data_IF_862253598407
#
_entry.id   IF_862253598407
#
_cell.length_a   1.000
_cell.length_b   1.000
_cell.length_c   1.000
_cell.angle_alpha   90.00
_cell.angle_beta   90.00
_cell.angle_gamma   90.00
#
_symmetry.space_group_name_H-M   'P 1'
#
loop_
_entity.id
_entity.type
_entity.pdbx_description
1 polymer ?
#
# COMPACT_ATOMS: atom_id res chain seq x y z
N UNK A 1 -4.09 -8.68 -0.16
CA UNK A 1 -2.91 -7.92 0.20
C UNK A 1 -1.98 -9.81 0.31
N UNK A 2 -0.93 -9.62 -0.96
CA UNK A 2 0.05 -11.12 -1.12
C UNK A 2 1.68 -10.36 -0.55
N UNK A 3 1.44 -9.77 0.82
CA UNK A 3 2.57 -9.14 1.73
C UNK A 3 3.65 -9.95 2.40
N UNK A 4 5.02 -9.60 2.06
CA UNK A 4 5.98 -10.37 2.94
C UNK A 4 5.97 -9.89 4.35
N UNK A 5 6.03 -10.38 5.11
CA UNK A 5 6.36 -10.69 6.91
C UNK A 5 8.32 -9.95 6.40
N UNK A 6 8.23 -9.07 5.93
CA UNK A 6 9.93 -8.05 6.14
C UNK A 6 11.30 -8.77 6.53
N UNK A 7 10.33 -9.70 7.90
CA UNK A 7 12.23 -10.23 8.95
C UNK A 7 11.97 -11.42 8.57
N UNK A 8 11.32 -12.16 7.82
CA UNK A 8 11.55 -13.66 7.97
C UNK A 8 11.55 -13.88 6.47
N UNK A 9 11.16 -13.25 5.23
CA UNK A 9 11.45 -13.50 4.11
C UNK A 9 10.08 -13.99 3.06
N UNK A 10 9.51 -14.60 4.26
CA UNK A 10 8.05 -15.56 4.10
C UNK A 10 6.72 -14.87 3.14
N UNK A 11 6.80 -15.23 1.72
CA UNK A 11 5.67 -14.67 1.22
C UNK A 11 4.27 -15.49 1.99
N UNK A 12 2.70 -14.93 1.64
CA UNK A 12 1.95 -15.54 1.91
C UNK A 12 1.06 -16.28 3.47
N UNK A 13 2.08 -15.78 4.38
CA UNK A 13 2.18 -16.50 5.89
C UNK A 13 1.07 -16.15 6.36
N UNK A 14 -0.28 -15.50 5.44
CA UNK A 14 -1.79 -15.04 6.25
C UNK A 14 -2.78 -15.97 4.75
N UNK A 15 -2.35 -16.67 3.66
CA UNK A 15 -2.94 -17.53 3.31
C UNK A 15 -2.48 -17.01 1.73
N UNK A 16 -3.18 -17.81 0.61
CA UNK A 16 -2.81 -17.72 -0.73
C UNK A 16 -3.99 -17.15 -1.32
N UNK A 17 -5.10 -17.10 -0.46
CA UNK A 17 -6.20 -16.01 -1.01
C UNK A 17 -6.70 -14.82 -0.47
N UNK A 18 -7.29 -13.71 -0.93
CA UNK A 18 -7.70 -12.57 -0.66
C UNK A 18 -9.51 -12.42 -0.36
N UNK A 19 -9.28 -12.24 0.29
CA UNK A 19 -11.35 -12.03 0.44
C UNK A 19 -11.19 -10.71 1.48
N UNK A 20 -12.63 -9.93 1.34
CA UNK A 20 -12.82 -9.11 2.09
C UNK A 20 -14.43 -9.56 2.57
N UNK A 21 -14.21 -9.04 4.24
CA UNK A 21 -15.42 -8.95 5.35
C UNK A 21 -15.66 -7.61 5.60
N UNK A 22 -17.00 -7.20 4.96
CA UNK A 22 -17.08 -5.90 5.26
C UNK A 22 -18.27 -5.95 5.98
N UNK A 23 -19.02 -4.93 6.78
CA UNK A 23 -20.08 -4.55 7.59
C UNK A 23 -20.28 -3.32 7.77
N UNK A 24 -20.87 -2.79 7.77
CA UNK A 24 -21.15 -1.15 8.17
C UNK A 24 -22.52 -1.07 8.87
N UNK A 25 -22.53 -0.09 9.84
CA UNK A 25 -23.60 -0.41 10.87
C UNK A 25 -23.75 1.55 11.24
N UNK A 26 -24.86 1.94 10.63
CA UNK A 26 -25.14 3.07 11.20
C UNK A 26 -26.37 3.48 12.37
N UNK A 27 -26.31 4.11 13.36
CA UNK A 27 -27.07 4.09 14.36
C UNK A 27 -27.87 2.83 14.59
N UNK A 28 -26.48 1.90 15.13
CA UNK A 28 -26.81 0.59 15.36
C UNK A 28 -27.89 -0.28 14.83
N UNK A 29 -28.15 0.02 13.54
CA UNK A 29 -28.90 -0.88 12.19
C UNK A 29 -27.69 -1.32 11.46
N UNK A 30 -27.33 -2.31 10.96
CA UNK A 30 -26.48 -2.99 9.57
C UNK A 30 -27.17 -2.55 8.51
N UNK A 31 -26.15 -1.58 7.93
CA UNK A 31 -26.45 -0.63 6.67
C UNK A 31 -26.14 -1.51 5.12
N UNK A 32 -24.96 -2.42 5.32
CA UNK A 32 -23.62 -2.61 4.44
C UNK A 32 -23.43 -4.25 4.67
N UNK A 33 -23.34 -5.31 4.28
CA UNK A 33 -22.75 -6.28 4.19
C UNK A 33 -21.90 -6.70 3.05
N UNK A 34 -21.03 -7.43 3.10
CA UNK A 34 -20.36 -8.15 2.10
C UNK A 34 -20.90 -9.02 1.99
N UNK A 35 -21.69 -9.49 0.57
CA UNK A 35 -22.25 -10.47 -0.07
C UNK A 35 -21.98 -10.91 -1.28
N UNK A 36 -23.14 -11.56 -1.85
CA UNK A 36 -23.01 -12.87 -3.36
C UNK A 36 -23.83 -10.94 -4.39
N UNK A 37 -23.89 -9.88 -3.59
CA UNK A 37 -24.67 -8.60 -4.43
C UNK A 37 -23.57 -7.96 -4.78
N UNK A 38 -22.31 -8.37 -4.83
CA UNK A 38 -21.09 -7.38 -4.61
C UNK A 38 -20.51 -7.98 -6.18
N UNK A 39 -20.18 -6.80 -6.62
CA UNK A 39 -19.24 -7.41 -7.62
C UNK A 39 -17.63 -6.51 -7.67
N UNK A 40 -16.66 -7.30 -8.15
CA UNK A 40 -15.25 -7.40 -7.90
C UNK A 40 -14.49 -7.70 -9.36
N UNK A 41 -13.52 -6.28 -9.43
CA UNK A 41 -13.05 -6.49 -10.69
C UNK A 41 -11.31 -5.97 -10.25
N UNK A 42 -10.56 -6.84 -11.72
CA UNK A 42 -8.86 -6.64 -11.29
C UNK A 42 -8.36 -5.44 -12.40
N UNK A 43 -9.27 -4.95 -12.90
CA UNK A 43 -9.13 -4.13 -14.46
C UNK A 43 -9.10 -2.47 -13.43
N UNK A 44 -9.10 -2.51 -12.14
CA UNK A 44 -8.74 -0.94 -11.60
C UNK A 44 -7.46 -0.62 -11.28
N UNK A 45 -7.69 0.53 -10.61
CA UNK A 45 -6.32 1.73 -11.37
C UNK A 45 -4.88 1.45 -10.36
N UNK A 46 -5.45 0.45 -9.13
CA UNK A 46 -4.19 -0.01 -8.00
C UNK A 46 -3.65 -1.49 -9.09
N UNK A 47 -2.78 -0.94 -9.72
CA UNK A 47 -1.82 -2.39 -10.06
C UNK A 47 -1.25 -3.08 -9.72
N UNK A 48 -0.66 -2.54 -8.15
CA UNK A 48 0.29 -3.61 -7.34
C UNK A 48 0.44 -2.49 -6.27
N UNK A 49 0.04 -3.57 -4.88
CA UNK A 49 -0.03 -2.65 -3.71
C UNK A 49 0.64 -3.75 -2.76
N UNK A 50 1.70 -3.51 -2.31
CA UNK A 50 2.92 -3.84 -1.06
C UNK A 50 3.33 -3.00 0.09
N UNK A 51 3.33 -2.90 0.83
CA UNK A 51 3.36 -1.98 2.16
C UNK A 51 4.79 -1.95 2.42
N UNK A 52 5.93 -2.88 1.63
CA UNK A 52 7.36 -2.90 1.38
C UNK A 52 7.93 -2.54 0.20
N UNK A 53 7.00 -2.83 -0.90
CA UNK A 53 7.52 -2.71 -1.93
C UNK A 53 7.02 -1.20 -2.68
N UNK A 54 5.87 -1.10 -2.04
CA UNK A 54 5.35 0.79 -2.66
C UNK A 54 3.50 -0.11 -3.27
N UNK A 55 4.00 1.10 -4.23
CA UNK A 55 2.00 1.50 -5.30
C UNK A 55 2.35 1.51 -6.26
N UNK A 56 1.89 0.53 -7.23
CA UNK A 56 2.03 1.24 -8.63
C UNK A 56 0.10 1.47 -9.05
N UNK A 57 0.25 2.64 -9.34
CA UNK A 57 -1.04 2.91 -9.30
C UNK A 57 -0.99 3.94 -10.98
N UNK A 58 -2.22 3.54 -12.19
CA UNK A 58 -2.61 4.02 -13.35
C UNK A 58 -3.83 4.22 -13.52
N UNK A 59 -3.75 5.66 -13.12
CA UNK A 59 -5.43 7.02 -13.60
C UNK A 59 -5.99 6.46 -14.52
N UNK A 60 -5.18 6.30 -15.12
CA UNK A 60 -5.67 5.64 -16.88
C UNK A 60 -6.79 4.88 -16.64
N UNK A 61 -6.96 4.10 -15.48
CA UNK A 61 -7.75 2.77 -15.38
C UNK A 61 -8.26 3.12 -14.35
N UNK A 62 -9.11 4.61 -13.97
CA UNK A 62 -9.92 4.94 -13.04
C UNK A 62 -11.45 4.22 -13.32
N UNK A 63 -11.89 4.06 -14.29
CA UNK A 63 -12.80 3.55 -15.34
C UNK A 63 -12.92 2.55 -15.52
N UNK A 64 -13.62 2.11 -14.82
CA UNK A 64 -14.24 0.73 -14.69
C UNK A 64 -14.41 -0.25 -15.44
N UNK A 65 -14.43 -0.54 -16.63
CA UNK A 65 -15.92 -1.19 -17.25
C UNK A 65 -16.16 -2.80 -17.05
N UNK A 66 -15.41 -3.68 -16.73
CA UNK A 66 -15.52 -4.94 -16.22
C UNK A 66 -15.95 -5.16 -15.27
N UNK A 67 -16.95 -5.63 -14.65
CA UNK A 67 -17.62 -5.91 -13.18
C UNK A 67 -17.79 -7.55 -13.11
N UNK A 68 -17.34 -8.00 -12.76
CA UNK A 68 -17.74 -9.03 -12.19
C UNK A 68 -18.42 -9.66 -10.78
N UNK A 69 -19.38 -11.07 -10.92
CA UNK A 69 -20.23 -11.26 -9.31
C UNK A 69 -18.85 -11.58 -8.45
N UNK A 70 -18.58 -11.75 -7.50
CA UNK A 70 -18.13 -11.80 -6.52
C UNK A 70 -18.47 -13.64 -6.28
N UNK A 71 -17.05 -14.14 -5.72
CA UNK A 71 -17.32 -15.81 -5.15
C UNK A 71 -17.49 -15.21 -3.33
N UNK A 72 -18.51 -15.73 -2.78
CA UNK A 72 -19.01 -16.03 -1.34
C UNK A 72 -17.94 -17.15 -0.92
N UNK A 73 -17.32 -17.43 -0.38
CA UNK A 73 -16.24 -18.45 0.58
C UNK A 73 -17.08 -18.46 1.33
N UNK A 74 -18.64 -19.35 1.27
CA UNK A 74 -18.87 -20.25 2.57
C UNK A 74 -17.87 -20.88 2.81
N UNK A 75 -17.93 -21.12 4.24
CA UNK A 75 -17.23 -21.60 5.07
C UNK A 75 -16.54 -22.95 4.37
N UNK A 76 -15.44 -23.43 4.17
CA UNK A 76 -15.23 -24.77 3.89
C UNK A 76 -14.96 -25.51 5.34
N UNK A 77 -15.62 -26.38 5.56
CA UNK A 77 -15.37 -27.16 6.67
C UNK A 77 -14.51 -26.76 7.43
N UNK A 78 -14.29 -26.15 8.77
CA UNK A 78 -12.75 -25.75 9.47
C UNK A 78 -12.16 -24.71 9.14
N UNK A 79 -12.84 -23.52 8.07
CA UNK A 79 -11.69 -23.01 7.82
C UNK A 79 -11.78 -21.23 8.07
N UNK A 80 -13.28 -20.93 8.15
CA UNK A 80 -13.80 -19.70 8.94
C UNK A 80 -14.47 -19.92 10.19
N UNK A 81 -14.11 -19.70 11.24
CA UNK A 81 -14.96 -19.39 12.43
C UNK A 81 -15.56 -17.56 12.52
N UNK A 82 -16.84 -17.38 12.26
CA UNK A 82 -16.98 -15.76 12.58
C UNK A 82 -17.17 -16.00 14.17
N UNK A 83 -17.30 -16.81 15.47
CA UNK A 83 -17.46 -16.80 16.47
C UNK A 83 -16.25 -15.94 16.93
N UNK A 84 -14.72 -16.05 16.59
CA UNK A 84 -14.07 -15.53 16.55
C UNK A 84 -13.26 -13.67 15.84
N UNK A 85 -14.49 -13.51 15.61
CA UNK A 85 -14.12 -11.78 15.09
C UNK A 85 -14.11 -11.22 16.25
N UNK A 86 -13.83 -10.54 16.46
CA UNK A 86 -13.43 -9.10 17.83
C UNK A 86 -12.70 -7.97 17.06
N UNK A 87 -13.55 -6.77 17.86
CA UNK A 87 -13.68 -5.50 17.65
C UNK A 87 -11.91 -5.20 17.51
N UNK A 88 -11.38 -4.49 16.96
CA UNK A 88 -9.55 -4.31 16.88
C UNK A 88 -9.77 -3.61 18.37
N UNK A 89 -8.78 -3.84 19.34
CA UNK A 89 -8.28 -3.01 20.56
C UNK A 89 -7.08 -2.35 20.08
N UNK A 90 -6.61 -2.08 18.76
CA UNK A 90 -5.60 -1.08 18.46
C UNK A 90 -5.97 0.28 18.20
N UNK A 91 -4.96 0.85 18.78
CA UNK A 91 -5.10 2.37 18.87
C UNK A 91 -5.29 2.55 16.86
N UNK A 92 -6.25 3.51 16.51
CA UNK A 92 -5.99 3.54 14.74
C UNK A 92 -4.98 4.65 14.41
N UNK A 93 -4.53 4.58 13.50
CA UNK A 93 -3.53 5.16 12.69
C UNK A 93 -4.11 6.25 12.27
N UNK A 94 -3.80 7.45 12.30
CA UNK A 94 -4.49 9.05 11.94
C UNK A 94 -3.35 9.92 11.39
N UNK A 95 -4.01 10.79 10.70
CA UNK A 95 -3.27 11.98 10.79
C UNK A 95 -2.92 12.79 11.49
N UNK A 96 -1.93 12.88 11.65
CA UNK A 96 -1.70 14.14 13.09
C UNK A 96 -1.39 15.27 12.68
N UNK A 97 -0.03 15.00 12.00
CA UNK A 97 0.59 16.34 11.10
C UNK A 97 0.74 16.45 9.99
N UNK A 98 1.13 17.54 9.06
CA UNK A 98 1.37 17.56 8.04
C UNK A 98 2.62 18.43 7.88
N UNK A 99 3.82 18.17 6.99
CA UNK A 99 5.31 18.92 6.99
C UNK A 99 5.23 19.36 5.51
N UNK A 100 5.84 20.36 5.21
CA UNK A 100 6.44 21.18 4.19
C UNK A 100 7.79 20.31 3.80
N UNK A 101 8.22 19.91 2.82
CA UNK A 101 9.03 19.25 2.06
C UNK A 101 9.92 20.74 1.98
N UNK A 102 11.54 20.51 2.01
CA UNK A 102 12.84 21.32 1.12
C UNK A 102 13.28 20.44 0.53
N UNK A 103 13.54 21.13 -0.94
CA UNK A 103 13.88 20.55 -2.01
C UNK A 103 15.40 20.30 -2.28
N UNK A 104 15.90 19.59 -2.09
CA UNK A 104 17.60 19.45 -2.07
C UNK A 104 17.89 18.56 -3.66
N UNK A 105 19.09 18.94 -3.84
CA UNK A 105 19.67 18.21 -5.16
C UNK A 105 20.66 17.38 -4.77
N UNK A 106 20.99 16.61 -4.88
CA UNK A 106 22.34 15.47 -4.35
C UNK A 106 23.18 15.83 -5.09
N UNK A 107 24.21 15.46 -5.00
CA UNK A 107 25.84 15.60 -5.82
C UNK A 107 25.65 14.66 -6.76
N UNK A 108 24.52 13.10 -7.37
CA UNK A 108 24.28 12.84 -8.36
C UNK A 108 23.37 13.17 -9.07
N UNK A 109 22.70 14.58 -8.72
CA UNK A 109 21.37 15.34 -9.53
C UNK A 109 20.21 14.67 -9.04
N UNK A 110 20.16 13.58 -7.90
CA UNK A 110 18.37 13.51 -7.44
C UNK A 110 17.98 14.74 -7.10
N UNK A 111 16.63 14.93 -6.97
CA UNK A 111 15.90 15.82 -6.45
C UNK A 111 15.11 14.66 -5.29
N UNK A 112 15.81 15.52 -3.78
CA UNK A 112 15.15 14.97 -2.75
C UNK A 112 14.03 16.29 -1.94
N UNK A 113 13.03 15.36 -1.38
CA UNK A 113 12.11 16.14 -0.90
C UNK A 113 12.41 15.34 0.79
N UNK A 114 13.00 16.43 1.37
CA UNK A 114 13.99 16.40 2.87
C UNK A 114 12.58 17.10 3.67
N UNK A 115 12.01 16.30 4.79
CA UNK A 115 11.02 16.44 5.86
C UNK A 115 11.84 17.12 7.08
N UNK A 116 12.72 16.92 6.96
CA UNK A 116 13.78 17.46 7.84
C UNK A 116 14.19 16.32 9.23
N UNK A 117 13.05 15.53 9.17
CA UNK A 117 12.78 14.22 10.34
C UNK A 117 12.73 12.78 9.89
N UNK A 118 12.76 11.72 10.33
CA UNK A 118 12.10 10.52 10.08
C UNK A 118 10.85 10.64 10.52
N UNK A 119 9.89 9.85 9.70
CA UNK A 119 8.53 9.98 9.83
C UNK A 119 8.00 8.47 9.60
N UNK A 120 6.90 8.50 9.90
CA UNK A 120 5.86 7.52 9.30
C UNK A 120 4.52 7.93 8.69
N UNK A 121 4.52 7.84 7.39
CA UNK A 121 2.84 8.65 6.92
C UNK A 121 2.80 8.42 5.39
N UNK A 122 2.35 9.27 4.49
CA UNK A 122 2.40 9.50 2.94
C UNK A 122 2.65 10.85 2.85
N UNK A 123 3.21 10.71 1.07
CA UNK A 123 3.57 11.91 0.31
C UNK A 123 2.21 12.50 -0.32
N UNK A 124 1.76 14.05 -0.50
CA UNK A 124 0.81 14.50 -0.71
C UNK A 124 1.43 15.17 -2.08
N UNK A 125 1.71 15.38 -3.32
CA UNK A 125 2.01 15.62 -4.13
C UNK A 125 1.15 16.76 -5.14
N UNK A 126 1.15 17.59 -5.44
CA UNK A 126 0.43 18.30 -6.87
C UNK A 126 1.63 18.64 -7.91
N UNK A 127 1.27 17.78 -9.10
CA UNK A 127 1.69 17.86 -10.45
C UNK A 127 0.71 18.32 -11.28
N UNK A 128 1.35 19.30 -12.47
CA UNK A 128 0.71 19.14 -13.62
C UNK A 128 1.46 18.55 -14.54
N UNK A 129 1.13 17.77 -15.24
CA UNK A 129 1.48 16.57 -16.12
C UNK A 129 0.74 16.10 -17.48
N UNK A 130 0.97 15.55 -18.42
CA UNK A 130 0.42 15.00 -19.46
C UNK A 130 -0.07 13.93 -18.85
N UNK A 131 -1.14 12.98 -19.44
CA UNK A 131 -1.58 11.47 -19.78
C UNK A 131 -0.55 10.97 -19.83
N UNK A 132 -0.20 9.72 -19.04
CA UNK A 132 0.57 9.11 -19.82
C UNK A 132 2.51 9.40 -18.83
N UNK A 133 2.21 10.48 -18.73
CA UNK A 133 3.62 10.72 -17.90
C UNK A 133 3.45 9.79 -16.75
N UNK A 134 4.69 9.63 -16.11
CA UNK A 134 5.32 8.71 -15.20
C UNK A 134 5.52 9.59 -13.80
N UNK A 135 5.13 9.67 -12.39
CA UNK A 135 5.49 10.10 -11.33
C UNK A 135 6.46 8.95 -10.49
N UNK A 136 7.81 8.93 -10.79
CA UNK A 136 8.25 7.94 -9.47
C UNK A 136 8.40 8.52 -7.91
N UNK A 137 8.27 8.23 -6.56
CA UNK A 137 8.63 8.52 -5.50
C UNK A 137 9.26 7.27 -4.92
N UNK A 138 10.40 7.50 -4.42
CA UNK A 138 11.15 6.38 -3.78
C UNK A 138 11.46 6.79 -2.68
N UNK A 139 10.87 5.98 -1.10
CA UNK A 139 10.97 6.19 0.04
C UNK A 139 12.68 6.22 0.83
N UNK A 140 12.80 7.31 1.23
CA UNK A 140 14.29 6.71 2.07
C UNK A 140 14.52 7.32 3.43
N UNK A 141 15.22 7.31 4.25
CA UNK A 141 15.41 7.78 5.44
C UNK A 141 16.44 8.87 5.94
N UNK A 142 17.63 8.40 5.00
CA UNK A 142 18.82 9.16 5.00
C UNK A 142 19.44 9.16 3.39
N UNK A 143 20.13 10.32 3.40
CA UNK A 143 21.39 10.44 2.29
C UNK A 143 22.55 9.20 3.00
N UNK A 144 23.54 8.98 2.08
CA UNK A 144 25.07 7.70 1.92
C UNK A 144 25.70 9.07 2.59
N UNK A 145 26.94 8.57 2.86
CA UNK A 145 27.90 9.50 3.45
C UNK A 145 28.81 10.47 2.06
N UNK A 146 28.29 10.43 0.96
CA UNK A 146 28.75 11.13 0.12
C UNK A 146 27.55 12.61 -0.08
N UNK A 147 26.33 12.09 0.31
CA UNK A 147 25.14 13.13 0.32
C UNK A 147 24.01 12.73 -0.75
N UNK A 148 24.20 11.41 -1.46
CA UNK A 148 22.93 11.33 -2.11
C UNK A 148 22.22 10.09 -1.33
N UNK A 149 20.75 10.04 -2.30
CA UNK A 149 19.72 9.08 -2.06
C UNK A 149 20.06 7.83 -1.42
N UNK A 150 19.66 6.98 -0.57
CA UNK A 150 20.05 6.07 -0.10
C UNK A 150 19.10 5.03 -0.02
N UNK A 151 18.79 4.30 -0.35
CA UNK A 151 17.60 3.06 0.26
C UNK A 151 18.52 1.55 1.10
N UNK A 152 19.68 1.50 1.12
CA UNK A 152 20.39 0.36 1.74
C UNK A 152 20.07 0.17 3.26
N UNK A 153 19.36 0.67 4.11
CA UNK A 153 19.10 0.18 5.14
C UNK A 153 18.10 -0.46 4.97
N UNK A 154 17.11 -0.18 4.10
CA UNK A 154 15.75 -1.30 3.79
C UNK A 154 16.27 -2.49 3.12
N UNK A 155 17.44 -2.68 2.74
CA UNK A 155 17.90 -3.98 1.97
C UNK A 155 18.28 -4.94 2.91
N UNK A 156 17.23 -6.43 2.95
CA UNK A 156 18.02 -7.26 4.12
C UNK A 156 19.45 -7.69 3.67
N UNK A 157 19.81 -7.91 4.73
CA UNK A 157 21.62 -8.59 4.91
C UNK A 157 21.65 -9.59 3.65
N UNK A 158 21.89 -9.86 2.63
CA UNK A 158 22.44 -10.45 1.56
C UNK A 158 21.83 -12.00 1.56
N UNK A 159 20.69 -12.41 2.72
CA UNK A 159 19.83 -13.72 2.49
C UNK A 159 18.80 -13.46 2.01
N UNK A 160 18.01 -12.77 1.07
CA UNK A 160 17.13 -12.60 0.79
C UNK A 160 17.29 -11.63 -0.92
N UNK A 161 16.61 -12.31 -2.11
CA UNK A 161 17.30 -11.34 -3.22
C UNK A 161 15.91 -10.42 -3.64
N UNK A 162 15.29 -9.22 -2.27
CA UNK A 162 14.76 -8.54 -1.84
C UNK A 162 14.79 -7.73 -1.88
N UNK A 163 14.65 -6.21 -2.98
CA UNK A 163 14.49 -4.85 -2.83
C UNK A 163 13.21 -5.00 -1.95
N UNK A 164 13.90 -3.89 -0.96
CA UNK A 164 12.20 -3.35 -0.48
C UNK A 164 12.31 -2.16 -0.83
N UNK A 165 11.40 -1.44 -2.51
CA UNK A 165 11.96 -0.70 -3.08
C UNK A 165 11.22 0.54 -2.50
N UNK A 166 10.10 0.36 -1.39
CA UNK A 166 9.34 1.63 -1.41
C UNK A 166 9.05 2.38 -2.07
N UNK A 167 8.58 2.23 -3.52
CA UNK A 167 8.14 2.98 -4.59
C UNK A 167 6.66 3.23 -5.09
N UNK A 168 6.39 4.25 -4.95
CA UNK A 168 5.42 4.73 -5.66
C UNK A 168 5.31 4.87 -7.27
N UNK A 169 4.73 4.35 -7.65
CA UNK A 169 4.38 4.58 -9.02
C UNK A 169 3.36 5.20 -9.22
N UNK A 170 2.94 6.44 -10.20
CA UNK A 170 1.60 6.66 -10.70
C UNK A 170 1.56 7.36 -11.74
N UNK A 171 1.18 7.45 -13.13
CA UNK A 171 0.88 7.03 -14.39
C UNK A 171 -0.28 8.27 -14.47
#
# INVERSE_FOLDING_TARGET
>A
YRGSNGITGSRNVFGDDLALLCQMEVDGQVTVVSDDTWQASQEGPDRSNDMQQGEFYDARMEEIEKWHPVRVESSREGTFDFSHLVCSDSVPVREKETFAATWIRTPKGELVADFGQNLAGYTKIRVTAKAGDQIVLTHGETLDRDGNFTVENFQPNGRTPRNLDQKITYI
#
